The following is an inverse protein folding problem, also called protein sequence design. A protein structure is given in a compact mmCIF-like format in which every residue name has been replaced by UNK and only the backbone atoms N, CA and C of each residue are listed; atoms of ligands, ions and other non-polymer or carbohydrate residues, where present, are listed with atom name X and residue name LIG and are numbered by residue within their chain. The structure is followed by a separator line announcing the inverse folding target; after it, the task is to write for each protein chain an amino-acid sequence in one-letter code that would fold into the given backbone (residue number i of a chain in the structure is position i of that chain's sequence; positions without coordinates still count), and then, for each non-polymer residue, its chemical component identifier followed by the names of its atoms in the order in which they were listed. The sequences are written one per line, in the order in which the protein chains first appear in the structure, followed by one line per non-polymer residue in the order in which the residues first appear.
data_IF_711393074416
#
_entry.id   IF_711393074416
#
_cell.length_a   1.000
_cell.length_b   1.000
_cell.length_c   1.000
_cell.angle_alpha   90.00
_cell.angle_beta   90.00
_cell.angle_gamma   90.00
#
_symmetry.space_group_name_H-M   'P 1'
#
loop_
_entity.id
_entity.type
_entity.pdbx_description
1 polymer ?
#
# COMPACT_ATOMS: atom_id res chain seq x y z
N UNK A 1 -17.14 13.62 5.95
CA UNK A 1 -18.43 14.35 5.67
C UNK A 1 -17.31 15.91 6.10
N UNK A 2 -17.90 17.02 5.65
CA UNK A 2 -17.28 18.54 5.80
C UNK A 2 -18.88 19.09 5.38
N UNK A 3 -18.18 20.37 5.93
CA UNK A 3 -19.31 21.85 6.03
C UNK A 3 -18.99 22.52 4.81
N UNK A 4 -18.00 22.35 4.62
CA UNK A 4 -17.51 23.29 2.90
C UNK A 4 -18.55 23.11 1.87
N UNK A 5 -19.69 23.49 1.25
CA UNK A 5 -20.50 23.38 0.51
C UNK A 5 -19.54 23.83 -1.22
N UNK A 6 -19.13 24.18 -1.19
CA UNK A 6 -17.88 24.20 -2.32
C UNK A 6 -17.41 22.95 -2.26
N UNK A 7 -16.81 22.61 -1.21
CA UNK A 7 -15.62 21.14 -1.59
C UNK A 7 -17.65 19.86 -1.90
N UNK A 8 -18.25 19.85 -1.18
CA UNK A 8 -19.31 19.26 -1.04
C UNK A 8 -19.52 18.95 -2.71
N UNK A 9 -19.75 20.25 -3.30
CA UNK A 9 -20.32 20.23 -4.64
C UNK A 9 -19.31 20.08 -5.71
N UNK A 10 -17.96 19.71 -5.34
CA UNK A 10 -17.20 19.42 -5.93
C UNK A 10 -16.87 17.99 -6.48
N UNK A 11 -16.95 17.47 -5.22
CA UNK A 11 -16.94 15.90 -4.98
C UNK A 11 -17.94 15.40 -5.96
N UNK A 12 -19.62 16.27 -5.70
CA UNK A 12 -20.57 15.52 -6.56
C UNK A 12 -20.21 15.54 -7.97
N UNK A 13 -20.18 16.83 -8.43
CA UNK A 13 -19.71 16.68 -10.04
C UNK A 13 -18.48 15.72 -9.86
N UNK A 14 -17.36 15.54 -9.42
CA UNK A 14 -16.00 14.73 -9.62
C UNK A 14 -16.66 13.37 -9.51
N UNK A 15 -17.82 13.01 -8.63
CA UNK A 15 -18.14 11.53 -8.87
C UNK A 15 -18.81 10.68 -10.06
N UNK A 16 -18.86 11.30 -11.21
CA UNK A 16 -19.03 11.32 -12.08
C UNK A 16 -21.25 11.72 -12.45
N UNK A 17 -21.51 12.65 -11.47
CA UNK A 17 -23.16 13.03 -11.89
C UNK A 17 -23.06 13.44 -13.12
N UNK A 18 -22.42 14.20 -13.49
CA UNK A 18 -23.08 15.03 -14.46
C UNK A 18 -23.45 16.57 -14.14
N UNK A 19 -24.38 16.40 -15.06
CA UNK A 19 -25.93 17.43 -14.78
C UNK A 19 -26.65 17.04 -13.87
N UNK A 20 -26.92 15.82 -13.24
CA UNK A 20 -27.77 14.38 -12.78
C UNK A 20 -27.26 14.94 -11.24
N UNK A 21 -26.27 15.87 -11.07
CA UNK A 21 -26.19 16.30 -9.23
C UNK A 21 -27.02 16.06 -8.68
N UNK A 22 -28.08 17.08 -8.82
CA UNK A 22 -29.65 16.99 -8.27
C UNK A 22 -30.30 16.00 -7.84
N UNK A 23 -29.81 14.99 -8.44
CA UNK A 23 -30.09 13.51 -7.84
C UNK A 23 -29.63 12.97 -6.22
N UNK A 24 -28.47 13.42 -6.19
CA UNK A 24 -27.95 13.01 -4.70
C UNK A 24 -28.21 13.40 -3.92
N UNK A 25 -29.03 12.78 -3.02
CA UNK A 25 -29.57 12.82 -1.68
C UNK A 25 -29.03 13.55 -0.85
N UNK A 26 -27.68 14.01 -0.57
CA UNK A 26 -27.04 14.93 0.41
C UNK A 26 -26.41 15.95 -0.37
N UNK A 27 -26.71 17.33 -1.10
CA UNK A 27 -26.33 18.00 -1.66
C UNK A 27 -26.07 19.75 -1.34
N UNK A 28 -25.16 20.46 -1.43
CA UNK A 28 -25.38 21.62 -0.85
C UNK A 28 -26.55 22.55 -1.59
N UNK A 29 -26.96 23.23 -1.82
CA UNK A 29 -27.86 24.85 -1.71
C UNK A 29 -26.96 24.61 -3.49
N UNK A 30 -27.87 24.86 -4.22
CA UNK A 30 -28.06 24.47 -6.51
C UNK A 30 -27.31 25.67 -6.68
N UNK A 31 -27.08 26.73 -5.75
CA UNK A 31 -26.68 27.90 -6.30
C UNK A 31 -25.51 27.63 -6.19
N UNK A 32 -24.98 26.85 -5.48
CA UNK A 32 -23.26 26.31 -5.18
C UNK A 32 -22.74 25.86 -6.61
N UNK A 33 -23.92 24.99 -7.34
CA UNK A 33 -23.18 24.89 -8.11
C UNK A 33 -22.46 25.12 -9.22
N UNK A 34 -23.29 26.47 -9.44
CA UNK A 34 -23.58 27.58 -10.80
C UNK A 34 -21.52 27.82 -10.74
N UNK A 35 -20.85 27.91 -9.40
CA UNK A 35 -19.45 28.18 -9.15
C UNK A 35 -18.28 27.07 -9.93
N UNK A 36 -19.37 25.79 -9.64
CA UNK A 36 -18.58 24.61 -9.90
C UNK A 36 -18.77 23.72 -11.28
N UNK A 37 -20.07 23.28 -11.59
CA UNK A 37 -20.14 22.16 -12.38
C UNK A 37 -19.96 22.18 -13.97
N UNK A 38 -19.23 24.00 -14.32
CA UNK A 38 -18.25 24.04 -15.78
C UNK A 38 -16.95 23.79 -15.41
N UNK A 39 -16.75 23.80 -14.01
CA UNK A 39 -15.06 23.85 -13.73
C UNK A 39 -14.47 23.10 -13.20
N UNK A 40 -14.87 22.44 -12.30
CA UNK A 40 -14.56 21.09 -11.80
C UNK A 40 -14.73 19.55 -12.76
N UNK A 41 -13.74 18.56 -12.74
CA UNK A 41 -13.43 17.58 -13.66
C UNK A 41 -14.49 16.44 -13.30
N UNK A 42 -15.16 16.18 -14.11
CA UNK A 42 -16.17 14.76 -14.24
C UNK A 42 -15.40 13.58 -14.20
N UNK A 43 -15.33 12.75 -13.22
CA UNK A 43 -14.76 11.15 -13.37
C UNK A 43 -15.87 10.56 -13.55
N UNK A 44 -16.13 9.84 -14.73
CA UNK A 44 -17.03 8.14 -14.68
C UNK A 44 -16.69 7.48 -13.84
N UNK A 45 -15.97 7.08 -12.46
CA UNK A 45 -16.14 5.88 -11.46
C UNK A 45 -17.02 4.63 -12.12
N UNK A 46 -17.94 5.01 -12.54
CA UNK A 46 -18.95 3.83 -12.95
C UNK A 46 -18.42 2.49 -13.01
N UNK A 47 -18.69 1.20 -12.19
CA UNK A 47 -18.80 -0.30 -12.76
C UNK A 47 -19.98 -0.82 -13.10
N UNK A 48 -19.47 -1.44 -14.01
CA UNK A 48 -20.50 -2.34 -15.19
C UNK A 48 -20.72 -3.44 -14.42
N UNK A 49 -21.98 -4.10 -15.31
CA UNK A 49 -22.64 -5.16 -14.53
C UNK A 49 -21.49 -6.44 -14.61
N UNK A 50 -20.52 -6.76 -15.73
CA UNK A 50 -19.56 -7.90 -16.07
C UNK A 50 -18.75 -7.80 -14.92
N UNK A 51 -18.31 -6.98 -14.59
CA UNK A 51 -17.42 -6.60 -13.18
C UNK A 51 -17.93 -6.56 -11.81
N UNK A 52 -19.40 -6.22 -11.96
CA UNK A 52 -20.07 -6.63 -10.45
C UNK A 52 -20.45 -8.24 -10.35
N UNK A 53 -20.56 -8.60 -11.49
CA UNK A 53 -20.69 -10.26 -11.59
C UNK A 53 -19.42 -11.02 -10.81
N UNK A 54 -18.52 -10.55 -11.48
CA UNK A 54 -17.43 -10.89 -11.09
C UNK A 54 -17.09 -10.67 -9.80
N UNK A 55 -16.86 -9.87 -9.16
CA UNK A 55 -16.49 -9.79 -8.04
C UNK A 55 -18.22 -10.33 -6.68
N UNK A 56 -19.28 -10.50 -7.25
CA UNK A 56 -19.78 -10.92 -6.53
C UNK A 56 -19.96 -12.58 -6.35
N UNK A 57 -19.10 -13.28 -7.48
CA UNK A 57 -19.21 -14.32 -7.16
C UNK A 57 -17.72 -14.58 -6.13
N UNK A 58 -17.19 -13.91 -6.27
CA UNK A 58 -15.67 -13.66 -5.24
C UNK A 58 -16.15 -13.51 -3.82
N UNK A 59 -16.90 -13.02 -3.47
CA UNK A 59 -17.09 -12.63 -2.44
C UNK A 59 -17.17 -13.76 -1.25
N UNK A 60 -18.02 -15.07 -1.71
CA UNK A 60 -18.42 -15.82 -0.70
C UNK A 60 -16.84 -16.23 -0.07
N UNK A 61 -15.59 -16.12 -1.21
CA UNK A 61 -14.79 -16.57 -0.70
C UNK A 61 -13.61 -15.70 0.32
N UNK A 62 -13.98 -14.76 0.72
CA UNK A 62 -13.53 -13.67 1.18
C UNK A 62 -13.12 -13.94 2.29
N UNK A 63 -13.34 -14.69 3.42
CA UNK A 63 -13.18 -15.33 4.61
C UNK A 63 -12.10 -16.37 4.96
N UNK A 64 -12.33 -16.86 3.52
CA UNK A 64 -11.23 -18.00 2.95
C UNK A 64 -10.09 -17.76 2.82
N UNK A 65 -9.84 -16.67 2.35
CA UNK A 65 -9.15 -15.99 1.39
C UNK A 65 -8.26 -15.08 2.07
N UNK A 66 -8.81 -14.54 3.20
CA UNK A 66 -8.33 -13.57 4.52
C UNK A 66 -7.48 -14.69 5.97
N UNK A 67 -8.01 -16.00 5.83
CA UNK A 67 -7.89 -16.70 6.52
C UNK A 67 -6.55 -17.37 5.79
N UNK A 68 -5.97 -17.71 4.61
CA UNK A 68 -5.44 -18.08 3.86
C UNK A 68 -4.46 -16.72 3.84
N UNK A 69 -4.30 -15.29 3.30
CA UNK A 69 -3.37 -14.69 3.29
C UNK A 69 -2.87 -15.18 5.18
N UNK A 70 -3.47 -14.58 6.03
CA UNK A 70 -3.03 -14.55 7.46
C UNK A 70 -1.83 -15.87 7.45
N UNK A 71 -2.34 -16.86 7.22
CA UNK A 71 -1.29 -18.07 7.39
C UNK A 71 -0.33 -17.92 7.01
N UNK A 72 -0.14 -17.63 5.39
CA UNK A 72 1.01 -16.96 4.40
C UNK A 72 2.03 -15.78 5.38
N UNK A 73 1.27 -15.02 5.97
CA UNK A 73 1.92 -13.69 6.48
C UNK A 73 2.61 -14.05 7.67
N UNK A 74 1.85 -14.80 8.60
CA UNK A 74 2.63 -15.29 9.70
C UNK A 74 3.92 -16.47 9.48
N UNK A 75 3.43 -16.86 8.26
CA UNK A 75 4.74 -17.77 8.14
C UNK A 75 5.67 -16.73 7.92
N UNK A 76 5.79 -15.75 6.92
CA UNK A 76 6.77 -15.25 6.42
C UNK A 76 7.34 -14.41 7.87
N UNK A 77 6.12 -13.90 8.57
CA UNK A 77 6.37 -12.58 9.49
C UNK A 77 7.31 -13.71 10.63
N UNK A 78 7.17 -14.91 11.23
CA UNK A 78 8.09 -15.80 11.67
C UNK A 78 9.43 -16.27 11.04
N UNK A 79 9.76 -16.23 9.82
CA UNK A 79 10.63 -16.17 9.28
C UNK A 79 11.73 -15.25 9.46
N UNK A 80 11.46 -13.99 9.03
CA UNK A 80 11.99 -12.62 9.01
C UNK A 80 12.47 -12.03 10.46
N UNK A 81 11.51 -12.60 11.23
CA UNK A 81 11.92 -11.87 12.64
C UNK A 81 13.21 -13.00 13.21
N UNK A 82 13.77 -14.25 12.55
CA UNK A 82 14.99 -14.89 12.55
C UNK A 82 15.94 -14.42 12.25
N UNK A 83 15.89 -13.53 11.29
CA UNK A 83 16.95 -13.03 10.73
C UNK A 83 17.88 -12.31 11.23
N UNK A 84 18.97 -12.01 11.59
CA UNK A 84 19.40 -10.97 12.14
C UNK A 84 19.85 -9.59 11.44
N UNK A 85 19.00 -8.84 12.30
CA UNK A 85 19.26 -6.95 11.82
C UNK A 85 18.14 -6.72 11.34
N UNK A 86 16.93 -8.28 11.11
CA UNK A 86 15.99 -7.81 10.36
C UNK A 86 14.74 -7.68 11.37
N UNK A 87 13.58 -6.19 11.01
CA UNK A 87 12.78 -6.27 12.21
C UNK A 87 11.54 -5.96 11.34
N UNK A 88 10.77 -6.91 11.94
CA UNK A 88 8.88 -6.95 11.48
C UNK A 88 8.87 -6.08 12.47
N UNK A 89 7.90 -5.07 12.24
CA UNK A 89 6.97 -4.06 13.37
C UNK A 89 6.13 -4.88 13.76
N UNK A 90 6.00 -4.83 15.31
CA UNK A 90 5.25 -5.70 16.17
C UNK A 90 3.86 -4.84 15.94
N UNK A 91 2.51 -5.22 15.07
CA UNK A 91 1.17 -5.16 15.17
C UNK A 91 0.48 -4.82 16.46
N UNK A 92 -0.20 -3.58 16.62
CA UNK A 92 -1.05 -3.69 17.74
C UNK A 92 -2.18 -4.42 17.21
N UNK A 93 -2.85 -5.15 18.62
CA UNK A 93 -3.59 -5.93 18.57
C UNK A 93 -5.26 -5.37 19.08
N UNK A 94 -5.19 -4.61 18.46
CA UNK A 94 -6.54 -3.61 18.32
C UNK A 94 -7.52 -3.98 17.42
N UNK A 95 -7.26 -4.37 16.34
CA UNK A 95 -8.12 -5.00 14.90
C UNK A 95 -7.75 -6.65 14.38
N UNK A 96 -8.52 -7.27 13.70
CA UNK A 96 -8.88 -8.19 12.99
C UNK A 96 -7.84 -7.40 11.30
N UNK A 97 -6.75 -8.14 10.92
CA UNK A 97 -5.97 -7.52 9.60
C UNK A 97 -6.34 -8.65 8.67
N UNK A 98 -6.07 -8.41 7.60
CA UNK A 98 -5.49 -9.09 6.15
C UNK A 98 -4.34 -9.11 5.65
N UNK A 99 -3.62 -9.81 5.63
CA UNK A 99 -2.02 -10.36 5.62
C UNK A 99 -1.47 -10.18 4.27
N UNK A 100 -1.96 -9.54 3.69
CA UNK A 100 -2.07 -9.51 1.87
C UNK A 100 -0.54 -9.21 1.63
N UNK A 101 -0.08 -8.53 2.11
CA UNK A 101 1.26 -8.18 1.94
C UNK A 101 2.52 -7.95 3.58
N UNK A 102 3.53 -7.76 3.31
CA UNK A 102 4.22 -7.84 4.44
C UNK A 102 5.52 -6.94 4.49
N UNK A 103 5.66 -5.95 5.43
CA UNK A 103 6.66 -5.03 5.22
C UNK A 103 7.40 -5.17 6.80
N UNK A 104 9.37 -5.11 6.61
CA UNK A 104 10.17 -5.37 7.58
C UNK A 104 11.03 -3.92 7.04
N UNK A 105 12.08 -3.85 7.86
CA UNK A 105 13.58 -3.29 8.12
C UNK A 105 14.45 -3.80 8.38
N UNK A 106 15.09 -3.80 7.19
CA UNK A 106 16.61 -3.91 7.01
C UNK A 106 17.70 -3.26 8.30
N UNK A 107 17.54 -3.27 9.12
CA UNK A 107 18.31 -2.43 10.43
C UNK A 107 19.36 -2.27 10.78
N UNK A 108 20.43 -3.94 10.45
CA UNK A 108 21.68 -3.73 10.11
C UNK A 108 22.15 -3.38 8.94
N UNK A 109 21.45 -2.96 7.94
CA UNK A 109 21.90 -2.39 6.50
C UNK A 109 21.87 -0.86 6.80
N UNK A 110 23.06 -0.26 6.09
CA UNK A 110 22.73 1.27 5.83
C UNK A 110 21.52 1.22 4.82
N UNK A 111 21.09 2.49 4.22
CA UNK A 111 20.57 2.95 3.26
C UNK A 111 21.25 2.81 1.73
N UNK A 112 22.63 2.98 1.54
CA UNK A 112 23.38 2.68 0.80
C UNK A 112 23.08 0.77 0.13
N UNK A 113 23.09 0.49 1.21
CA UNK A 113 23.08 -1.20 0.97
C UNK A 113 21.61 -2.14 0.29
N UNK A 114 20.38 -1.10 1.01
CA UNK A 114 19.08 -1.53 0.26
C UNK A 114 19.21 -1.83 -1.25
N UNK A 115 19.69 -0.96 -2.03
CA UNK A 115 19.51 -1.59 -3.40
C UNK A 115 19.91 -2.84 -4.06
N UNK A 116 21.51 -3.15 -3.49
CA UNK A 116 22.68 -4.29 -3.58
C UNK A 116 21.34 -5.59 -2.62
N UNK A 117 20.40 -5.56 -1.67
CA UNK A 117 19.61 -6.66 -0.88
C UNK A 117 18.50 -6.72 -2.01
N UNK A 118 17.87 -5.59 -2.88
CA UNK A 118 16.94 -5.58 -3.72
C UNK A 118 17.45 -6.51 -4.70
N UNK A 119 18.73 -6.24 -5.44
CA UNK A 119 19.63 -6.72 -6.91
C UNK A 119 19.32 -8.33 -6.23
N UNK A 120 20.37 -8.26 -5.21
CA UNK A 120 20.73 -10.11 -4.68
C UNK A 120 19.15 -11.05 -4.65
N UNK A 121 18.03 -10.09 -3.75
CA UNK A 121 16.50 -11.23 -3.84
C UNK A 121 16.10 -11.31 -4.89
N UNK A 122 16.12 -10.19 -5.99
CA UNK A 122 15.40 -10.29 -7.02
C UNK A 122 16.26 -11.46 -8.04
N UNK A 123 17.08 -11.22 -8.59
CA UNK A 123 18.32 -12.54 -8.61
C UNK A 123 17.93 -13.97 -8.41
N UNK A 124 17.06 -14.19 -7.11
CA UNK A 124 16.54 -14.96 -6.77
C UNK A 124 14.91 -15.06 -6.65
N UNK A 125 14.83 -14.66 -7.85
CA UNK A 125 13.01 -14.22 -7.87
C UNK A 125 11.80 -13.34 -6.72
N UNK A 126 13.07 -13.21 -5.62
CA UNK A 126 12.34 -12.34 -4.61
C UNK A 126 12.30 -11.05 -4.88
N UNK A 127 11.23 -10.48 -5.37
CA UNK A 127 11.01 -8.66 -5.22
C UNK A 127 10.45 -7.67 -4.26
N UNK A 128 11.52 -7.45 -3.64
CA UNK A 128 11.37 -5.78 -2.79
C UNK A 128 10.96 -4.96 -3.53
N UNK A 129 9.87 -4.42 -2.72
CA UNK A 129 9.54 -2.83 -2.60
C UNK A 129 10.35 -1.67 -1.95
N UNK A 130 11.28 -0.89 -1.99
CA UNK A 130 11.45 0.20 -1.00
C UNK A 130 11.41 1.17 -0.69
N UNK A 131 10.67 1.85 0.42
CA UNK A 131 10.86 3.28 0.32
C UNK A 131 11.60 4.03 0.55
N UNK A 132 13.01 3.82 0.53
CA UNK A 132 14.22 4.55 1.30
C UNK A 132 14.43 5.34 0.32
N UNK A 133 14.23 4.94 -1.02
CA UNK A 133 14.92 5.75 -2.33
C UNK A 133 14.37 6.95 -2.67
N UNK A 134 14.96 8.34 -2.78
CA UNK A 134 15.00 9.53 -3.17
C UNK A 134 13.33 9.87 -4.26
N UNK A 135 13.43 8.77 -5.30
CA UNK A 135 12.75 8.78 -6.50
C UNK A 135 11.61 7.82 -6.09
N UNK A 136 10.25 8.03 -6.39
CA UNK A 136 9.37 6.73 -6.08
C UNK A 136 9.25 5.58 -7.36
N UNK A 137 9.01 4.45 -6.98
CA UNK A 137 9.35 3.27 -7.65
C UNK A 137 7.86 2.56 -7.89
N UNK A 138 7.26 2.29 -8.70
CA UNK A 138 5.88 1.45 -8.82
C UNK A 138 5.11 2.34 -7.32
N UNK A 139 4.93 1.23 -6.45
CA UNK A 139 3.72 1.95 -5.16
C UNK A 139 5.00 2.54 -3.96
N UNK A 140 5.93 3.60 -4.09
CA UNK A 140 6.59 3.61 -2.73
C UNK A 140 6.53 4.99 -2.50
N UNK A 141 5.50 5.70 -3.22
CA UNK A 141 5.17 7.46 -3.16
C UNK A 141 4.96 7.82 -1.52
N UNK A 142 5.60 8.87 -1.17
CA UNK A 142 5.98 8.99 0.27
C UNK A 142 5.81 10.63 0.04
N UNK A 143 5.69 10.93 1.59
CA UNK A 143 4.57 12.26 1.21
C UNK A 143 5.34 13.72 0.91
N UNK A 144 7.12 13.21 0.95
CA UNK A 144 8.20 14.15 0.32
C UNK A 144 8.37 14.21 -0.97
N UNK A 145 7.90 13.01 -1.77
CA UNK A 145 7.75 12.90 -3.32
C UNK A 145 6.35 14.04 -3.88
N UNK A 146 5.78 14.47 -3.02
CA UNK A 146 4.33 15.06 -3.75
C UNK A 146 4.65 16.59 -3.97
N UNK A 147 5.28 16.99 -5.40
CA UNK A 147 5.39 17.47 -5.46
C UNK A 147 4.47 19.26 -6.17
N UNK A 148 2.68 18.88 -5.37
CA UNK A 148 1.88 19.62 -5.28
C UNK A 148 1.41 19.95 -4.45
N UNK A 149 2.02 19.53 -3.14
CA UNK A 149 1.70 20.36 -2.22
C UNK A 149 2.65 20.70 -1.53
N UNK A 150 2.04 22.23 -1.31
CA UNK A 150 3.46 23.30 -0.76
C UNK A 150 3.42 23.27 0.38
N UNK A 151 4.79 23.76 1.31
CA UNK A 151 4.62 23.84 2.52
C UNK A 151 5.25 22.29 3.69
N UNK A 152 5.26 21.47 2.98
CA UNK A 152 5.26 19.78 3.02
C UNK A 152 6.07 19.68 4.30
N UNK A 153 5.69 19.67 5.51
CA UNK A 153 6.85 19.82 7.07
C UNK A 153 7.71 18.76 6.56
N UNK A 154 9.16 18.67 7.70
CA UNK A 154 9.92 17.31 7.61
C UNK A 154 9.81 16.76 8.53
N UNK A 155 9.54 15.34 8.51
CA UNK A 155 9.35 14.51 9.35
C UNK A 155 10.68 13.77 9.22
N UNK A 156 11.53 14.06 10.62
CA UNK A 156 12.94 13.00 10.10
C UNK A 156 12.44 11.60 10.84
N UNK A 157 11.92 11.54 11.95
CA UNK A 157 11.23 9.82 12.18
C UNK A 157 10.86 9.17 11.07
N UNK A 158 9.85 9.86 10.49
CA UNK A 158 8.77 9.15 9.17
C UNK A 158 10.21 8.85 8.29
N UNK A 159 10.90 9.52 7.76
CA UNK A 159 12.38 9.54 6.97
C UNK A 159 13.27 8.22 7.37
N UNK A 160 13.64 8.58 8.70
CA UNK A 160 14.78 7.53 9.19
C UNK A 160 14.00 6.26 9.08
N UNK A 161 12.68 6.02 9.47
CA UNK A 161 12.03 4.48 9.27
C UNK A 161 11.52 3.79 7.86
N UNK A 162 11.25 4.86 7.01
CA UNK A 162 11.06 4.41 5.34
C UNK A 162 12.56 4.18 4.84
N UNK A 163 13.46 4.64 5.21
CA UNK A 163 15.00 4.51 4.87
C UNK A 163 15.37 3.21 4.29
N UNK A 164 14.67 2.35 5.85
CA UNK A 164 15.23 0.85 5.64
C UNK A 164 13.79 0.14 5.25
N UNK A 165 12.63 0.65 5.12
CA UNK A 165 11.40 -0.29 5.15
C UNK A 165 11.25 -0.74 3.82
N UNK A 166 11.58 -2.09 3.68
CA UNK A 166 11.22 -3.02 2.84
C UNK A 166 9.53 -3.56 2.53
N UNK A 167 8.91 -3.84 1.55
CA UNK A 167 7.63 -4.60 1.28
C UNK A 167 7.60 -5.39 0.44
N UNK A 168 6.82 -6.55 0.34
CA UNK A 168 6.65 -7.80 -0.53
C UNK A 168 5.07 -7.66 -0.35
N UNK A 169 4.46 -8.04 -1.35
CA UNK A 169 3.29 -8.69 -1.73
C UNK A 169 2.95 -10.03 -1.40
N UNK A 170 2.03 -10.87 -0.51
CA UNK A 170 1.87 -11.75 -0.49
C UNK A 170 0.86 -12.67 -1.38
N UNK A 171 0.97 -13.12 -2.87
CA UNK A 171 0.18 -14.28 -2.93
C UNK A 171 -0.68 -15.07 -2.66
N UNK A 172 -1.79 -15.13 -3.00
CA UNK A 172 -2.41 -16.35 -2.58
C UNK A 172 -2.10 -18.06 -3.94
N UNK A 173 -1.48 -17.79 -4.40
CA UNK A 173 -0.72 -19.14 -5.22
C UNK A 173 0.61 -19.53 -4.34
N UNK A 174 0.83 -18.58 -2.91
CA UNK A 174 2.19 -19.03 -2.66
C UNK A 174 1.16 -20.16 -1.22
N UNK A 175 2.22 -21.25 -1.22
CA UNK A 175 2.46 -21.85 -0.02
C UNK A 175 3.33 -21.62 1.41
N UNK A 176 3.01 -22.19 1.95
CA UNK A 176 4.14 -22.18 3.44
C UNK A 176 5.57 -22.48 3.19
N UNK A 177 5.97 -23.67 2.40
CA UNK A 177 6.94 -23.89 1.79
C UNK A 177 7.78 -22.44 1.12
N UNK A 178 7.09 -21.64 0.17
CA UNK A 178 7.03 -20.73 -0.78
C UNK A 178 7.88 -19.71 0.44
N UNK A 179 6.43 -19.42 1.52
CA UNK A 179 7.29 -18.40 2.72
C UNK A 179 8.24 -19.09 3.41
N UNK A 180 8.99 -19.97 3.46
CA UNK A 180 10.33 -20.09 3.64
C UNK A 180 11.19 -20.40 3.39
N UNK A 181 11.02 -20.91 1.61
CA UNK A 181 12.17 -20.06 0.90
C UNK A 181 12.16 -18.95 0.45
N UNK A 182 11.38 -18.03 0.49
CA UNK A 182 11.77 -16.28 0.69
C UNK A 182 12.22 -15.95 1.81
N UNK A 183 12.18 -16.58 2.84
CA UNK A 183 12.54 -15.96 4.09
C UNK A 183 13.82 -16.36 4.33
N UNK A 184 14.33 -17.61 4.15
CA UNK A 184 15.82 -18.66 3.57
C UNK A 184 16.36 -17.18 2.10
N UNK A 185 16.15 -16.77 1.52
CA UNK A 185 16.27 -15.56 0.41
C UNK A 185 16.96 -14.90 1.44
N UNK A 186 15.87 -14.06 1.73
CA UNK A 186 16.39 -12.50 2.16
C UNK A 186 17.42 -12.60 3.28
N UNK A 187 17.39 -14.55 4.32
CA UNK A 187 17.94 -14.48 4.89
C UNK A 187 19.62 -14.30 4.75
N UNK A 188 19.62 -14.94 4.44
CA UNK A 188 21.11 -15.29 3.06
C UNK A 188 21.61 -14.18 2.44
N UNK A 189 20.84 -13.32 1.54
CA UNK A 189 21.34 -12.03 1.19
C UNK A 189 21.69 -11.06 2.03
N UNK A 190 21.08 -10.68 3.44
CA UNK A 190 21.43 -9.88 4.10
C UNK A 190 22.37 -10.34 4.96
N UNK A 191 22.65 -11.42 5.52
CA UNK A 191 23.51 -11.66 6.34
C UNK A 191 25.37 -11.50 5.35
N UNK A 192 25.00 -12.45 4.27
CA UNK A 192 26.08 -11.24 2.95
C UNK A 192 26.38 -10.23 3.35
N UNK A 193 25.72 -9.51 3.09
CA UNK A 193 25.55 -7.97 3.50
C UNK A 193 26.24 -7.07 4.91
N UNK A 194 26.17 -7.81 5.50
CA UNK A 194 26.38 -7.73 6.54
C UNK A 194 27.89 -7.99 7.02
N UNK A 195 27.94 -9.14 6.78
CA UNK A 195 29.49 -9.52 6.91
C UNK A 195 30.63 -8.96 5.94
N UNK A 196 30.19 -7.74 4.65
CA UNK A 196 31.30 -7.07 3.96
C UNK A 196 30.94 -5.65 4.46
#
# INVERSE_FOLDING_TARGET
TTNDPVVAARAVVSSGSYMLYGRHGAIPAEEVFDEVRLYAPNYSGRMDHLRAVLLRAQLPAIEDSVTRWNVLYNRLAAGLKKIDGVIVPARRQEEFYVGSSIQFRAEALTRAQIPQLMAACAARGVELKWFGDDEPKAFTSRYDSWKYIDDIPHLPGTLSVLEKTLDMRVPLTFDVDDCDMIASIIGEETGQLIAN
#
